data_IF_361146907810
#
_entry.id   IF_361146907810
#
_cell.length_a   1.000
_cell.length_b   1.000
_cell.length_c   1.000
_cell.angle_alpha   90.00
_cell.angle_beta   90.00
_cell.angle_gamma   90.00
#
_symmetry.space_group_name_H-M   'P 1'
#
loop_
_entity.id
_entity.type
_entity.pdbx_description
1 polymer ?
#
# COMPACT_ATOMS: atom_id res chain seq x y z
N UNK A 1 24.90 4.06 67.70
CA UNK A 1 25.17 4.24 66.18
C UNK A 1 24.56 4.03 64.70
N UNK A 2 23.63 5.45 64.56
CA UNK A 2 22.74 6.18 64.21
C UNK A 2 22.87 5.80 62.39
N UNK A 3 24.25 5.62 62.18
CA UNK A 3 24.71 5.94 60.95
C UNK A 3 23.90 5.00 59.59
N UNK A 4 23.80 3.81 60.10
CA UNK A 4 23.58 2.50 59.42
C UNK A 4 21.93 2.06 59.08
N UNK A 5 21.11 3.36 59.69
CA UNK A 5 19.82 3.91 59.17
C UNK A 5 19.56 4.65 57.95
N UNK A 6 20.17 5.84 58.40
CA UNK A 6 20.11 6.86 57.14
C UNK A 6 20.77 6.37 56.35
N UNK A 7 21.34 5.68 55.76
CA UNK A 7 22.17 4.85 54.83
C UNK A 7 20.88 4.39 53.91
N UNK A 8 20.11 3.50 54.87
CA UNK A 8 19.12 1.84 54.35
C UNK A 8 18.04 3.24 53.51
N UNK A 9 17.49 3.97 54.34
CA UNK A 9 16.23 4.89 53.61
C UNK A 9 17.01 6.41 52.63
N UNK A 10 17.95 6.21 52.62
CA UNK A 10 18.34 7.37 51.33
C UNK A 10 18.66 5.98 49.98
N UNK A 11 18.82 4.78 50.22
CA UNK A 11 18.96 3.83 49.31
C UNK A 11 17.74 3.86 48.51
N UNK A 12 16.67 3.60 49.62
CA UNK A 12 15.15 3.14 49.29
C UNK A 12 14.50 4.50 48.58
N UNK A 13 14.45 5.41 48.85
CA UNK A 13 14.36 7.20 47.85
C UNK A 13 15.12 6.96 46.86
N UNK A 14 16.42 6.53 46.47
CA UNK A 14 16.46 6.92 45.12
C UNK A 14 16.10 5.97 44.39
N UNK A 15 15.85 4.78 44.73
CA UNK A 15 15.13 3.29 44.14
C UNK A 15 13.70 3.69 43.15
N UNK A 16 13.23 4.59 44.24
CA UNK A 16 11.80 4.42 43.88
C UNK A 16 11.82 6.26 43.09
N UNK A 17 12.88 6.93 42.63
CA UNK A 17 13.19 7.81 41.83
C UNK A 17 13.37 6.85 40.29
N UNK A 18 14.01 6.28 40.11
CA UNK A 18 14.51 5.29 38.93
C UNK A 18 14.01 4.79 39.10
N UNK A 19 12.59 4.16 39.33
CA UNK A 19 11.31 2.93 39.13
C UNK A 19 10.78 4.25 38.27
N UNK A 20 10.67 5.47 38.76
CA UNK A 20 9.03 6.67 38.50
C UNK A 20 10.03 6.56 36.73
N UNK A 21 11.34 7.32 36.99
CA UNK A 21 11.71 7.78 35.52
C UNK A 21 11.58 6.23 34.26
N UNK A 22 11.77 4.82 34.85
CA UNK A 22 12.00 3.87 34.05
C UNK A 22 10.41 3.57 33.72
N UNK A 23 9.41 3.81 34.53
CA UNK A 23 7.96 3.88 33.56
C UNK A 23 8.02 5.04 33.17
N UNK A 24 8.35 6.17 33.38
CA UNK A 24 7.93 7.41 32.04
C UNK A 24 9.39 7.22 30.86
N UNK A 25 9.89 6.87 30.42
CA UNK A 25 10.66 6.22 29.74
C UNK A 25 9.93 4.99 28.85
N UNK A 26 9.45 4.50 29.36
CA UNK A 26 8.55 2.92 28.71
C UNK A 26 7.40 3.27 28.32
N UNK A 27 6.63 4.40 28.93
CA UNK A 27 5.48 5.04 28.49
C UNK A 27 5.74 6.15 27.03
N UNK A 28 6.68 6.87 27.19
CA UNK A 28 6.83 7.60 26.18
C UNK A 28 7.63 6.88 25.01
N UNK A 29 7.94 5.14 25.26
CA UNK A 29 8.56 4.82 24.12
C UNK A 29 7.14 3.79 23.41
N UNK A 30 6.14 3.74 24.29
CA UNK A 30 4.98 2.91 24.06
C UNK A 30 3.69 4.43 22.63
N UNK A 31 3.73 5.31 23.71
CA UNK A 31 3.18 6.52 22.96
C UNK A 31 3.92 6.71 21.27
N UNK A 32 5.31 6.76 20.92
CA UNK A 32 5.87 6.94 20.01
C UNK A 32 5.87 5.49 18.74
N UNK A 33 5.75 4.60 19.15
CA UNK A 33 5.70 3.05 18.70
C UNK A 33 4.04 3.07 18.22
N UNK A 34 3.03 3.58 19.03
CA UNK A 34 1.59 4.06 18.46
C UNK A 34 1.61 4.71 17.26
N UNK A 35 2.47 5.92 17.60
CA UNK A 35 2.33 6.87 16.90
C UNK A 35 3.22 6.76 15.61
N UNK A 36 3.93 5.88 15.13
CA UNK A 36 4.79 5.53 14.17
C UNK A 36 3.60 4.32 13.23
N UNK A 37 3.01 3.64 14.28
CA UNK A 37 2.05 2.38 13.71
C UNK A 37 1.09 3.25 12.64
N UNK A 38 0.52 4.14 13.73
CA UNK A 38 -0.65 5.09 12.88
C UNK A 38 -0.52 5.98 11.51
N UNK A 39 0.75 6.34 11.74
CA UNK A 39 1.18 6.95 10.46
C UNK A 39 1.80 5.98 9.52
N UNK A 40 2.54 4.50 9.48
CA UNK A 40 2.70 3.97 8.58
C UNK A 40 1.15 3.32 7.89
N UNK A 41 0.15 2.58 8.57
CA UNK A 41 -1.01 2.54 8.79
C UNK A 41 -1.60 3.50 7.45
N UNK A 42 -1.67 4.47 8.03
CA UNK A 42 -1.65 5.97 6.75
C UNK A 42 -1.09 5.61 5.36
N UNK A 43 -0.22 6.05 5.87
CA UNK A 43 0.86 5.87 4.22
C UNK A 43 0.29 4.73 3.74
N UNK A 44 0.25 3.55 4.17
CA UNK A 44 -0.42 2.32 3.55
C UNK A 44 -1.56 2.40 2.84
N UNK A 45 -2.67 2.77 3.60
CA UNK A 45 -4.06 3.21 3.32
C UNK A 45 -3.80 4.11 1.94
N UNK A 46 -3.34 5.07 2.01
CA UNK A 46 -3.22 6.06 1.05
C UNK A 46 -2.60 5.31 -0.41
N UNK A 47 -1.29 4.62 0.00
CA UNK A 47 -0.78 3.82 -1.25
C UNK A 47 -1.70 3.02 -2.22
N UNK A 48 -2.72 2.04 -1.16
CA UNK A 48 -4.09 1.26 -1.61
C UNK A 48 -4.64 1.87 -2.38
N UNK A 49 -5.41 2.69 -1.62
CA UNK A 49 -6.56 3.48 -2.41
C UNK A 49 -5.85 4.27 -4.03
N UNK A 50 -4.93 4.78 -3.95
CA UNK A 50 -4.36 5.15 -5.43
C UNK A 50 -4.14 3.82 -6.47
N UNK A 51 -3.27 2.81 -5.58
CA UNK A 51 -3.80 1.37 -6.50
C UNK A 51 -5.00 1.15 -7.04
N UNK A 52 -6.10 0.95 -6.19
CA UNK A 52 -6.98 0.80 -6.52
C UNK A 52 -8.00 1.30 -7.44
N UNK A 53 -7.46 3.06 -7.97
CA UNK A 53 -8.01 3.75 -8.65
C UNK A 53 -6.92 3.07 -9.91
N UNK A 54 -6.17 2.85 -10.60
CA UNK A 54 -5.19 2.69 -11.49
C UNK A 54 -5.86 1.20 -11.71
N UNK A 55 -6.23 -0.03 -10.77
CA UNK A 55 -6.52 -1.05 -11.39
C UNK A 55 -8.20 -0.70 -11.61
N UNK A 56 -8.57 -0.09 -11.45
CA UNK A 56 -10.11 0.46 -12.11
C UNK A 56 -10.39 1.17 -13.07
N UNK A 57 -9.40 1.84 -13.85
CA UNK A 57 -8.69 2.28 -15.01
C UNK A 57 -8.37 1.26 -15.79
N UNK A 58 -7.24 0.50 -15.48
CA UNK A 58 -7.02 -1.13 -16.16
C UNK A 58 -8.18 -1.69 -16.51
N UNK A 59 -8.88 -2.32 -15.53
CA UNK A 59 -10.10 -2.59 -15.97
C UNK A 59 -11.38 -2.17 -17.00
N UNK A 60 -11.50 -0.87 -16.63
CA UNK A 60 -12.30 -0.08 -17.60
C UNK A 60 -12.24 -0.21 -18.65
N UNK A 61 -10.71 0.03 -19.29
CA UNK A 61 -9.91 0.00 -20.76
C UNK A 61 -10.25 -1.48 -21.20
N UNK A 62 -9.50 -2.35 -20.40
CA UNK A 62 -9.46 -3.87 -20.90
C UNK A 62 -11.05 -4.63 -21.21
N UNK A 63 -12.30 -4.15 -20.27
CA UNK A 63 -13.17 -4.14 -21.03
C UNK A 63 -13.76 -3.88 -21.98
N UNK A 64 -13.48 -2.32 -22.82
CA UNK A 64 -13.81 -1.77 -23.77
C UNK A 64 -12.60 -2.34 -24.82
N UNK A 65 -11.53 -2.67 -24.66
CA UNK A 65 -11.01 -3.65 -25.45
C UNK A 65 -11.68 -5.19 -25.70
N UNK A 66 -11.61 -5.65 -24.65
CA UNK A 66 -12.70 -7.13 -24.81
C UNK A 66 -14.04 -6.95 -25.59
N UNK A 67 -14.43 -5.89 -25.71
CA UNK A 67 -16.28 -5.52 -26.39
C UNK A 67 -15.33 -5.68 -27.57
N UNK A 68 -14.72 -4.49 -28.00
CA UNK A 68 -13.99 -4.17 -29.23
C UNK A 68 -13.76 -5.22 -30.20
N UNK A 69 -12.95 -5.96 -29.32
CA UNK A 69 -12.49 -7.36 -29.87
C UNK A 69 -13.65 -8.54 -30.27
N UNK A 70 -14.47 -8.47 -29.42
CA UNK A 70 -15.28 -10.02 -29.41
C UNK A 70 -16.26 -9.46 -31.47
N UNK A 71 -16.79 -7.46 -30.94
CA UNK A 71 -17.75 -7.10 -32.14
C UNK A 71 -16.88 -7.18 -33.39
N UNK A 72 -15.15 -6.90 -33.57
CA UNK A 72 -14.56 -7.31 -34.48
C UNK A 72 -14.67 -8.89 -35.11
N UNK A 73 -14.52 -9.73 -34.31
CA UNK A 73 -14.38 -11.05 -34.39
C UNK A 73 -15.65 -11.78 -34.94
N UNK A 74 -16.85 -11.47 -34.40
CA UNK A 74 -18.21 -11.63 -34.95
C UNK A 74 -18.35 -11.60 -35.88
N UNK A 75 -17.98 -10.72 -36.72
CA UNK A 75 -17.66 -10.44 -38.19
C UNK A 75 -16.60 -11.15 -39.16
N UNK A 76 -15.93 -12.13 -38.61
CA UNK A 76 -14.52 -12.83 -38.98
C UNK A 76 -15.76 -14.27 -39.38
N UNK A 77 -14.71 -14.85 -40.16
CA UNK A 77 -15.80 -16.46 -40.26
C UNK A 77 -14.67 -16.73 -39.02
N UNK A 78 -15.30 -18.45 -38.67
CA UNK A 78 -14.55 -18.90 -37.20
C UNK A 78 -12.96 -19.40 -38.02
N UNK A 79 -12.69 -19.87 -39.43
CA UNK A 79 -11.91 -20.25 -39.75
C UNK A 79 -10.75 -19.35 -40.59
N UNK A 80 -11.49 -17.89 -40.35
CA UNK A 80 -10.69 -17.33 -41.05
C UNK A 80 -9.50 -16.31 -40.48
N UNK A 81 -8.46 -16.92 -40.16
CA UNK A 81 -7.34 -16.20 -39.37
C UNK A 81 -6.94 -15.30 -40.25
N UNK A 82 -6.92 -14.51 -41.16
CA UNK A 82 -6.63 -13.33 -41.47
C UNK A 82 -7.02 -12.23 -40.67
N UNK A 83 -8.88 -12.19 -41.53
CA UNK A 83 -10.15 -11.43 -40.11
C UNK A 83 -8.98 -11.21 -38.84
N UNK A 84 -9.22 -12.79 -38.14
CA UNK A 84 -9.37 -12.43 -36.75
C UNK A 84 -7.71 -11.83 -36.46
N UNK A 85 -6.69 -11.61 -37.18
CA UNK A 85 -5.66 -11.25 -37.29
C UNK A 85 -5.41 -9.78 -37.18
N UNK A 86 -5.92 -9.36 -38.43
CA UNK A 86 -6.41 -7.87 -38.54
C UNK A 86 -7.10 -7.18 -37.83
N UNK A 87 -8.12 -7.86 -36.42
CA UNK A 87 -8.59 -7.43 -35.79
C UNK A 87 -7.90 -7.08 -34.37
N UNK A 88 -7.06 -8.37 -34.15
CA UNK A 88 -5.89 -8.18 -32.77
C UNK A 88 -5.20 -7.19 -33.59
N UNK A 89 -3.97 -6.75 -34.81
CA UNK A 89 -3.86 -5.83 -34.67
C UNK A 89 -3.80 -4.29 -34.84
N UNK A 90 -5.46 -4.27 -35.31
CA UNK A 90 -5.56 -2.93 -35.56
C UNK A 90 -6.20 -2.49 -33.99
N UNK A 91 -6.29 -3.42 -32.65
CA UNK A 91 -6.63 -3.41 -31.51
C UNK A 91 -5.59 -3.50 -30.64
N UNK A 92 -4.13 -4.00 -30.88
CA UNK A 92 -2.81 -3.96 -30.63
C UNK A 92 -2.85 -2.88 -29.61
N UNK A 93 -2.72 -2.14 -30.08
CA UNK A 93 -2.12 -0.55 -30.00
C UNK A 93 -3.23 0.05 -28.68
N UNK A 94 -4.08 0.12 -28.94
CA UNK A 94 -5.14 0.12 -27.60
C UNK A 94 -4.77 -0.40 -26.46
N UNK A 95 -4.77 -1.84 -26.35
CA UNK A 95 -4.61 -2.81 -25.95
C UNK A 95 -3.34 -2.38 -24.31
N UNK A 96 -1.88 -2.12 -25.87
CA UNK A 96 -0.45 -2.11 -25.42
C UNK A 96 -0.91 -0.27 -24.42
N UNK A 97 -1.50 0.25 -25.15
CA UNK A 97 -1.87 1.91 -24.70
C UNK A 97 -2.33 1.86 -23.07
N UNK A 98 -3.50 0.66 -22.81
CA UNK A 98 -3.60 0.67 -21.58
C UNK A 98 -2.74 -0.05 -20.33
N UNK A 99 -1.89 -0.94 -20.79
CA UNK A 99 -1.08 -1.70 -19.62
C UNK A 99 -0.07 -0.32 -19.62
N UNK A 100 0.37 0.54 -20.63
CA UNK A 100 1.59 1.58 -20.26
C UNK A 100 0.96 2.30 -19.03
N UNK A 101 -0.44 2.87 -19.69
CA UNK A 101 -1.20 3.50 -18.78
C UNK A 101 -1.55 3.31 -17.46
N UNK A 102 -1.55 2.32 -17.48
CA UNK A 102 -1.91 1.22 -16.28
C UNK A 102 -0.37 1.41 -15.12
N UNK A 103 0.65 0.99 -15.83
CA UNK A 103 1.88 1.08 -15.25
C UNK A 103 2.44 2.24 -14.59
N UNK A 104 2.14 3.11 -15.99
CA UNK A 104 2.82 4.93 -15.13
C UNK A 104 1.84 5.16 -14.25
N UNK A 105 0.37 5.22 -13.93
CA UNK A 105 -0.76 5.49 -12.86
C UNK A 105 0.15 4.53 -11.75
N UNK A 106 0.33 3.35 -12.28
CA UNK A 106 1.07 2.38 -10.57
C UNK A 106 2.09 2.93 -9.98
N UNK A 107 3.47 3.47 -11.09
CA UNK A 107 4.35 3.93 -10.48
C UNK A 107 4.30 5.26 -9.84
N UNK A 108 3.50 5.87 -10.07
CA UNK A 108 3.10 7.05 -9.01
C UNK A 108 2.66 7.19 -8.14
N UNK A 109 2.19 6.14 -7.41
CA UNK A 109 1.12 5.84 -6.41
C UNK A 109 1.70 5.46 -4.60
#
# INVERSE_FOLDING_TARGET
>A
MPDSEITLVEESSRWKKLKKWKCIIFFGIVILIAALTIIFVHRSYLKKSCIQKCDNEQWNCESLYMSARNNCLSKCSPNDTECSKKCYDELNTSYMNCAYKYSECNSRC
#
